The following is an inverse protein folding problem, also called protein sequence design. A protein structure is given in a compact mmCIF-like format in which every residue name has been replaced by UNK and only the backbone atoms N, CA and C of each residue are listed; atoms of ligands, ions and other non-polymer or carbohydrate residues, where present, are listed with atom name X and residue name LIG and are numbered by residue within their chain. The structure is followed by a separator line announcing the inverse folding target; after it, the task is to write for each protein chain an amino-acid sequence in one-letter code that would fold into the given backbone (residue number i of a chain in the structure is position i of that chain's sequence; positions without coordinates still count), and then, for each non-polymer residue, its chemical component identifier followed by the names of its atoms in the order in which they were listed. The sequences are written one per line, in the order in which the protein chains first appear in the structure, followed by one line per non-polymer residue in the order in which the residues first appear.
data_IF_203139084937
#
_entry.id   IF_203139084937
#
_cell.length_a   1.000
_cell.length_b   1.000
_cell.length_c   1.000
_cell.angle_alpha   90.00
_cell.angle_beta   90.00
_cell.angle_gamma   90.00
#
_symmetry.space_group_name_H-M   'P 1'
#
loop_
_entity.id
_entity.type
_entity.pdbx_description
1 polymer ?
#
# COMPACT_ATOMS: atom_id res chain seq x y z
N UNK A 1 -29.36 90.36 -34.70
CA UNK A 1 -30.25 90.36 -33.83
C UNK A 1 -30.67 88.76 -33.13
N UNK A 2 -30.86 88.74 -31.53
CA UNK A 2 -31.76 87.73 -30.81
C UNK A 2 -32.29 87.03 -31.62
N UNK A 3 -32.42 85.98 -31.29
CA UNK A 3 -32.71 84.61 -29.66
C UNK A 3 -33.76 83.51 -30.62
N UNK A 4 -33.44 82.14 -30.34
CA UNK A 4 -33.08 81.76 -28.75
C UNK A 4 -33.37 80.34 -28.39
N UNK A 5 -32.71 80.03 -27.30
CA UNK A 5 -32.18 78.72 -27.15
C UNK A 5 -33.74 77.92 -27.34
N UNK A 6 -33.65 76.18 -27.13
CA UNK A 6 -34.02 75.50 -26.04
C UNK A 6 -33.77 74.40 -26.69
N UNK A 7 -32.92 72.80 -26.04
CA UNK A 7 -33.34 72.09 -25.62
C UNK A 7 -34.30 71.21 -25.80
N UNK A 8 -33.61 69.98 -25.60
CA UNK A 8 -34.13 68.64 -25.37
C UNK A 8 -34.43 67.94 -26.63
N UNK A 9 -33.73 67.51 -27.69
CA UNK A 9 -34.22 66.27 -28.45
C UNK A 9 -32.29 65.59 -28.85
N UNK A 10 -31.21 65.24 -28.22
CA UNK A 10 -29.92 64.59 -28.37
C UNK A 10 -29.63 63.86 -27.09
N UNK A 11 -30.65 63.60 -26.43
CA UNK A 11 -30.05 62.45 -25.83
C UNK A 11 -30.29 60.82 -26.22
N UNK A 12 -30.00 60.99 -27.24
CA UNK A 12 -30.42 59.49 -27.73
C UNK A 12 -29.35 58.83 -28.96
N UNK A 13 -28.23 59.47 -29.01
CA UNK A 13 -27.01 58.98 -29.88
C UNK A 13 -25.70 59.09 -29.61
N UNK A 14 -25.78 58.73 -28.04
CA UNK A 14 -24.52 58.67 -27.66
C UNK A 14 -24.32 56.95 -27.04
N UNK A 15 -24.99 56.06 -27.43
CA UNK A 15 -24.55 54.33 -27.15
C UNK A 15 -24.85 54.44 -28.80
N UNK A 16 -23.80 53.51 -28.96
CA UNK A 16 -23.07 52.76 -30.59
C UNK A 16 -21.60 52.92 -31.05
N UNK A 17 -21.26 54.29 -30.69
CA UNK A 17 -19.91 54.32 -31.50
C UNK A 17 -18.88 54.65 -31.05
N UNK A 18 -18.68 52.96 -29.71
CA UNK A 18 -17.69 52.54 -29.38
C UNK A 18 -18.30 51.08 -28.75
N UNK A 19 -18.17 50.50 -29.96
CA UNK A 19 -17.58 48.63 -29.71
C UNK A 19 -17.04 48.75 -31.10
N UNK A 20 -16.05 48.69 -31.84
CA UNK A 20 -15.38 47.80 -32.87
C UNK A 20 -13.86 48.54 -32.81
N UNK A 21 -12.48 47.93 -31.69
CA UNK A 21 -11.34 47.86 -31.99
C UNK A 21 -10.28 47.26 -30.62
N UNK A 22 -11.20 45.52 -30.87
CA UNK A 22 -10.35 44.67 -30.48
C UNK A 22 -9.25 44.30 -30.87
N UNK A 23 -8.38 45.04 -30.70
CA UNK A 23 -6.94 44.81 -30.92
C UNK A 23 -6.40 43.32 -30.20
N UNK A 24 -5.93 42.65 -31.01
CA UNK A 24 -5.38 41.10 -30.90
C UNK A 24 -4.02 42.18 -30.43
N UNK A 25 -4.13 41.88 -28.76
CA UNK A 25 -3.13 41.99 -28.22
C UNK A 25 -2.38 40.79 -27.64
N UNK A 26 -1.43 40.40 -28.52
CA UNK A 26 -0.96 38.75 -28.23
C UNK A 26 -0.54 38.92 -26.29
N UNK A 27 -1.90 38.38 -25.36
CA UNK A 27 -0.93 38.27 -24.60
C UNK A 27 -0.15 36.88 -24.21
N UNK A 28 0.47 36.85 -24.57
CA UNK A 28 1.77 35.67 -23.96
C UNK A 28 1.02 34.97 -22.77
N UNK A 29 0.36 34.15 -22.60
CA UNK A 29 0.17 33.22 -21.44
C UNK A 29 1.20 33.37 -20.64
N UNK A 30 1.88 34.59 -20.03
CA UNK A 30 2.98 33.61 -19.02
C UNK A 30 2.19 32.88 -18.04
N UNK A 31 2.50 31.85 -18.10
CA UNK A 31 2.47 30.55 -17.81
C UNK A 31 2.43 30.66 -16.20
N UNK A 32 1.37 30.91 -15.23
CA UNK A 32 1.29 31.01 -14.19
C UNK A 32 2.31 29.91 -13.76
N UNK A 33 3.23 30.74 -13.22
CA UNK A 33 4.53 29.69 -12.22
C UNK A 33 3.64 29.56 -11.28
N UNK A 34 2.91 28.39 -10.95
CA UNK A 34 2.27 27.28 -10.04
C UNK A 34 3.56 27.31 -9.50
N UNK A 35 3.83 28.07 -8.60
CA UNK A 35 4.37 28.55 -7.29
C UNK A 35 4.32 27.26 -6.19
N UNK A 36 4.55 25.81 -6.72
CA UNK A 36 4.17 24.99 -5.92
C UNK A 36 5.64 24.42 -5.60
N UNK A 37 5.65 24.38 -4.21
CA UNK A 37 6.91 24.55 -3.53
C UNK A 37 7.62 23.21 -3.98
N UNK A 38 8.82 23.08 -4.31
CA UNK A 38 9.19 21.87 -4.94
C UNK A 38 9.35 20.57 -4.21
N UNK A 39 9.36 19.48 -5.22
CA UNK A 39 9.08 18.25 -4.54
C UNK A 39 9.92 17.14 -4.29
N UNK A 40 10.31 16.96 -3.27
CA UNK A 40 11.42 15.87 -2.68
C UNK A 40 10.83 14.91 -1.78
N UNK A 41 11.91 14.08 -2.02
CA UNK A 41 11.93 12.98 -0.88
C UNK A 41 12.62 12.93 0.60
N UNK A 42 14.05 13.98 0.48
CA UNK A 42 14.88 14.20 1.07
C UNK A 42 14.81 15.40 2.55
N UNK A 43 13.26 16.13 2.36
CA UNK A 43 12.69 16.70 3.33
C UNK A 43 12.74 15.97 4.79
N UNK A 44 13.46 16.41 5.81
CA UNK A 44 13.26 16.58 6.64
C UNK A 44 12.97 17.54 7.84
N UNK A 45 11.67 17.26 8.29
CA UNK A 45 11.49 18.31 9.39
C UNK A 45 11.84 17.84 11.01
N UNK A 46 12.85 18.94 11.23
CA UNK A 46 13.63 18.85 12.64
C UNK A 46 12.70 19.51 13.53
N UNK A 47 11.58 18.55 14.30
CA UNK A 47 10.76 18.77 14.73
C UNK A 47 10.96 18.01 16.30
N UNK A 48 12.25 17.71 16.49
CA UNK A 48 12.71 16.65 17.43
C UNK A 48 12.27 17.53 19.08
N UNK A 49 12.41 18.55 18.90
CA UNK A 49 12.53 19.40 20.29
C UNK A 49 10.90 19.25 20.96
N UNK A 50 9.94 18.92 19.88
CA UNK A 50 8.91 18.83 20.34
C UNK A 50 8.93 17.54 21.74
N UNK A 51 9.86 16.79 22.00
CA UNK A 51 9.44 15.82 23.22
C UNK A 51 9.67 16.91 24.67
N UNK A 52 9.93 18.21 24.34
CA UNK A 52 10.45 18.67 25.56
C UNK A 52 9.06 19.73 25.67
N UNK A 53 8.11 19.28 25.36
CA UNK A 53 7.07 20.33 24.86
C UNK A 53 7.09 21.30 23.58
N UNK A 54 6.09 22.69 23.93
CA UNK A 54 6.18 23.14 22.89
C UNK A 54 6.68 23.72 22.06
N UNK A 55 6.86 23.87 20.61
CA UNK A 55 8.08 24.79 20.25
C UNK A 55 7.73 26.11 20.04
N UNK A 56 9.33 26.76 20.34
CA UNK A 56 8.95 28.41 20.39
C UNK A 56 8.78 29.30 19.02
N UNK A 57 9.46 27.85 17.71
CA UNK A 57 9.95 28.60 16.69
C UNK A 57 9.42 26.84 15.28
N UNK A 58 9.31 27.89 14.53
CA UNK A 58 8.74 27.01 13.03
C UNK A 58 9.96 25.45 13.10
N UNK A 59 9.41 24.63 12.70
CA UNK A 59 10.23 23.08 12.84
C UNK A 59 11.43 23.86 11.28
N UNK A 60 12.50 23.12 11.38
CA UNK A 60 13.53 23.59 10.40
C UNK A 60 13.35 22.71 9.46
N UNK A 61 13.46 23.09 8.02
CA UNK A 61 13.20 22.01 6.77
C UNK A 61 14.80 21.62 6.68
N UNK A 62 15.05 20.78 6.68
CA UNK A 62 16.31 20.03 6.34
C UNK A 62 16.59 19.55 5.19
N UNK A 63 17.29 19.62 3.93
CA UNK A 63 17.22 18.72 2.71
C UNK A 63 18.29 18.17 3.04
N UNK A 64 18.07 16.39 3.44
CA UNK A 64 19.54 15.94 3.92
C UNK A 64 20.23 15.54 2.71
N UNK A 65 19.70 14.81 1.35
CA UNK A 65 20.78 14.59 0.22
C UNK A 65 21.29 16.14 -0.06
N UNK A 66 20.68 16.91 -0.27
CA UNK A 66 21.61 18.27 -0.30
C UNK A 66 22.92 18.55 0.21
N UNK A 67 22.71 18.11 1.62
CA UNK A 67 23.77 18.11 2.14
C UNK A 67 24.47 16.70 2.54
N UNK A 68 24.15 15.66 1.60
CA UNK A 68 25.62 14.63 1.65
C UNK A 68 25.61 14.61 0.35
N UNK A 69 25.55 15.53 -0.62
CA UNK A 69 26.21 16.05 -1.68
C UNK A 69 27.35 16.70 -1.45
N UNK A 70 26.87 17.80 -0.99
CA UNK A 70 27.73 19.04 -0.77
C UNK A 70 29.28 18.58 0.26
N UNK A 71 28.63 17.51 1.14
CA UNK A 71 29.69 16.85 2.33
C UNK A 71 30.34 15.81 0.98
N UNK A 72 30.04 15.11 0.23
CA UNK A 72 30.74 14.06 -0.67
C UNK A 72 31.47 15.04 -1.46
N UNK A 73 31.33 16.09 -1.77
CA UNK A 73 32.30 16.67 -2.77
C UNK A 73 33.57 17.13 -1.70
N UNK A 74 33.60 17.27 -0.83
CA UNK A 74 34.55 17.76 0.09
C UNK A 74 34.92 16.46 0.79
N UNK A 75 35.26 15.17 0.21
CA UNK A 75 35.56 13.78 1.43
C UNK A 75 34.68 13.68 2.77
N UNK A 76 33.74 14.47 3.13
CA UNK A 76 33.00 13.78 4.12
C UNK A 76 32.44 13.12 4.06
N UNK A 77 31.79 12.29 5.46
CA UNK A 77 30.95 10.79 5.02
C UNK A 77 29.98 11.55 6.25
N UNK A 78 29.21 10.30 6.52
CA UNK A 78 27.84 10.45 7.73
C UNK A 78 28.79 10.81 9.18
N UNK A 79 29.83 10.35 9.33
CA UNK A 79 30.50 10.91 10.16
C UNK A 79 30.37 12.31 10.99
N UNK A 80 30.73 13.16 9.36
CA UNK A 80 30.44 14.43 9.81
C UNK A 80 29.47 15.33 10.23
N UNK A 81 27.88 14.72 10.63
CA UNK A 81 27.25 14.92 11.33
C UNK A 81 26.63 13.58 12.23
N UNK A 82 26.84 12.78 12.25
CA UNK A 82 26.57 11.61 12.56
C UNK A 82 27.80 10.90 13.83
N UNK A 83 26.84 10.00 14.97
CA UNK A 83 28.04 9.65 15.63
C UNK A 83 27.60 7.88 15.71
N UNK A 84 28.67 7.06 16.02
CA UNK A 84 28.78 5.86 16.27
C UNK A 84 28.39 5.33 17.61
N UNK A 85 27.79 4.22 17.58
CA UNK A 85 27.37 3.58 18.94
C UNK A 85 27.35 1.68 18.56
N UNK A 86 28.40 1.13 18.67
CA UNK A 86 28.62 -0.09 18.66
C UNK A 86 29.20 -0.18 17.25
N UNK A 87 29.42 0.26 16.26
CA UNK A 87 29.58 0.44 14.79
C UNK A 87 28.45 0.08 14.39
N UNK A 88 27.24 1.50 14.28
CA UNK A 88 26.56 1.44 14.02
C UNK A 88 26.58 3.25 14.12
N UNK A 89 26.42 3.93 13.34
CA UNK A 89 25.77 5.27 12.21
C UNK A 89 24.59 5.05 13.52
N UNK A 90 24.64 6.38 14.37
CA UNK A 90 23.26 6.32 14.76
C UNK A 90 22.56 7.78 14.21
N UNK A 91 20.97 7.64 13.24
CA UNK A 91 20.75 8.65 13.17
C UNK A 91 20.50 9.94 13.63
N UNK A 92 20.79 10.04 14.95
CA UNK A 92 20.44 11.59 15.38
C UNK A 92 21.46 12.74 14.99
N UNK A 93 21.18 13.99 15.29
CA UNK A 93 22.15 14.62 14.36
C UNK A 93 23.06 15.00 15.62
N UNK A 94 24.49 14.71 15.64
CA UNK A 94 25.62 15.17 16.53
C UNK A 94 25.48 14.64 18.14
N UNK A 95 24.49 13.25 18.17
CA UNK A 95 24.22 12.97 19.77
C UNK A 95 23.59 11.89 19.18
N UNK A 96 23.74 10.77 20.61
CA UNK A 96 23.18 9.43 20.18
C UNK A 96 21.80 9.37 21.67
N UNK A 97 21.54 10.25 22.45
CA UNK A 97 20.46 10.23 23.09
C UNK A 97 19.66 12.14 23.51
N UNK A 98 18.35 12.00 23.33
CA UNK A 98 18.00 13.41 23.52
C UNK A 98 18.18 13.78 25.07
N UNK A 99 19.22 14.74 25.15
CA UNK A 99 19.30 14.98 26.93
C UNK A 99 18.29 16.06 27.38
N UNK A 100 18.82 17.26 28.22
CA UNK A 100 17.80 18.27 28.09
C UNK A 100 17.47 19.05 26.76
N UNK A 101 16.44 19.62 27.07
CA UNK A 101 15.76 20.75 25.82
C UNK A 101 17.09 21.95 25.69
N UNK A 102 17.77 22.56 26.56
CA UNK A 102 18.67 23.31 26.08
C UNK A 102 19.94 22.92 25.60
N UNK A 103 20.38 21.73 26.03
CA UNK A 103 21.88 21.03 25.51
C UNK A 103 21.64 20.80 24.13
N UNK A 104 20.07 19.65 23.78
CA UNK A 104 19.90 19.88 22.49
C UNK A 104 19.59 20.68 21.35
N UNK A 105 18.87 21.96 21.83
CA UNK A 105 18.70 23.08 21.13
C UNK A 105 20.39 24.01 20.70
N UNK A 106 21.15 23.89 22.01
CA UNK A 106 22.83 24.24 21.38
C UNK A 106 23.63 23.60 20.71
N UNK A 107 22.92 21.87 20.42
CA UNK A 107 23.45 20.87 19.75
C UNK A 107 23.28 21.34 18.65
N UNK A 108 22.06 21.52 18.02
CA UNK A 108 21.93 21.83 16.66
C UNK A 108 22.35 23.40 15.79
N UNK A 109 22.02 24.82 17.08
CA UNK A 109 22.60 25.81 16.66
C UNK A 109 23.60 26.03 16.39
N UNK A 110 24.88 24.89 17.38
CA UNK A 110 26.19 25.29 17.48
C UNK A 110 27.17 24.43 16.03
N UNK A 111 26.15 23.36 15.75
CA UNK A 111 26.69 22.46 15.23
C UNK A 111 26.48 22.93 13.59
N UNK A 112 25.29 23.44 13.55
CA UNK A 112 24.81 24.07 12.21
C UNK A 112 25.60 25.09 11.55
N UNK A 113 25.94 25.99 12.62
CA UNK A 113 25.82 27.26 12.29
C UNK A 113 27.33 27.36 12.24
N UNK A 114 28.08 26.51 12.77
CA UNK A 114 29.41 26.42 12.63
C UNK A 114 29.78 26.17 11.66
N UNK A 115 29.63 24.64 11.15
CA UNK A 115 29.71 24.63 10.09
C UNK A 115 29.32 25.65 8.12
N UNK A 116 28.40 26.12 8.90
CA UNK A 116 28.05 27.27 7.61
C UNK A 116 28.76 28.52 7.81
N UNK A 117 29.41 28.95 8.86
CA UNK A 117 30.14 29.82 8.89
C UNK A 117 31.49 29.42 8.17
N UNK A 118 31.69 28.36 8.75
CA UNK A 118 33.35 28.31 8.13
C UNK A 118 32.71 27.67 6.33
N UNK A 119 31.82 27.30 6.24
CA UNK A 119 31.74 27.32 4.37
C UNK A 119 31.60 28.45 3.67
N UNK A 120 31.40 29.15 4.34
CA UNK A 120 30.99 30.65 3.94
C UNK A 120 32.20 31.70 3.92
N UNK A 121 32.92 31.67 5.00
CA UNK A 121 33.97 32.06 4.96
C UNK A 121 35.25 31.48 4.48
N UNK A 122 35.14 30.12 3.63
CA UNK A 122 35.53 29.57 2.18
C UNK A 122 35.08 30.60 1.14
N UNK A 123 34.33 31.01 1.32
CA UNK A 123 33.48 31.90 0.01
C UNK A 123 32.57 30.75 -0.91
N UNK A 124 32.39 29.81 0.05
CA UNK A 124 31.34 28.78 -0.73
C UNK A 124 29.63 28.82 -0.62
N UNK A 125 29.02 28.11 -1.45
CA UNK A 125 27.43 28.01 -1.03
C UNK A 125 27.37 27.69 0.47
N UNK A 126 26.81 28.40 1.15
CA UNK A 126 26.43 27.66 2.37
C UNK A 126 24.91 27.92 2.70
N UNK A 127 25.03 27.41 4.04
CA UNK A 127 23.76 27.30 4.83
C UNK A 127 23.84 28.63 5.60
N UNK A 128 22.21 28.93 5.75
CA UNK A 128 21.85 29.97 6.90
C UNK A 128 22.85 30.09 8.03
N UNK A 129 22.77 31.19 8.64
CA UNK A 129 23.53 31.12 10.00
C UNK A 129 22.40 32.00 11.14
N UNK A 130 21.79 32.70 10.50
CA UNK A 130 20.29 33.52 10.69
C UNK A 130 19.04 32.75 11.07
N UNK A 131 18.39 33.09 12.45
CA UNK A 131 17.12 32.55 12.84
C UNK A 131 16.22 32.37 11.51
N UNK A 132 15.66 33.23 11.15
CA UNK A 132 14.84 33.43 10.02
C UNK A 132 15.18 32.27 8.60
N UNK A 133 16.52 32.23 8.60
CA UNK A 133 16.97 31.37 7.63
C UNK A 133 16.88 29.98 7.31
N UNK A 134 16.57 29.67 8.84
CA UNK A 134 16.44 28.56 9.03
C UNK A 134 15.14 28.06 9.56
N UNK A 135 14.46 28.85 10.35
CA UNK A 135 13.06 28.58 11.02
C UNK A 135 12.25 29.50 9.85
N UNK A 136 11.91 28.80 9.32
CA UNK A 136 10.86 29.32 8.33
C UNK A 136 9.64 29.30 8.70
N UNK A 137 8.69 30.43 8.55
CA UNK A 137 7.05 29.94 8.69
C UNK A 137 6.72 29.00 7.81
N UNK A 138 7.02 29.78 6.23
CA UNK A 138 5.97 28.89 5.11
C UNK A 138 7.30 27.62 4.97
N UNK A 139 6.11 26.51 4.57
CA UNK A 139 6.83 25.64 3.95
C UNK A 139 8.04 25.67 2.33
N UNK A 140 8.52 25.38 2.76
CA UNK A 140 9.54 25.51 1.12
C UNK A 140 9.46 24.56 0.35
N UNK A 141 9.40 23.24 1.06
CA UNK A 141 9.40 21.84 0.11
C UNK A 141 7.89 21.16 0.49
N UNK A 142 7.52 20.27 -0.83
CA UNK A 142 6.81 19.16 -0.40
C UNK A 142 7.18 17.98 -0.68
N UNK A 143 7.11 16.95 0.52
CA UNK A 143 7.62 15.89 0.61
C UNK A 143 7.09 14.95 -0.65
N UNK A 144 7.68 14.37 -1.54
CA UNK A 144 7.33 13.08 -1.52
C UNK A 144 7.68 11.59 -1.51
N UNK A 145 7.68 12.03 -0.32
CA UNK A 145 8.43 10.16 0.55
C UNK A 145 7.51 9.50 0.61
N UNK A 146 7.45 8.15 -0.02
CA UNK A 146 6.79 7.26 -0.18
C UNK A 146 7.34 6.49 1.19
N UNK A 147 6.24 5.33 1.48
CA UNK A 147 6.66 4.19 2.60
C UNK A 147 7.46 3.76 1.79
N UNK A 148 8.81 2.75 2.34
CA UNK A 148 9.41 1.46 1.54
C UNK A 148 8.50 0.24 2.29
N UNK A 149 8.80 -0.58 1.77
CA UNK A 149 8.92 -1.63 2.55
C UNK A 149 9.49 -3.69 1.91
N UNK A 150 9.55 -4.48 1.90
CA UNK A 150 10.03 -5.32 1.21
C UNK A 150 8.31 -6.33 0.81
N UNK A 151 8.50 -6.44 -0.48
CA UNK A 151 7.52 -7.49 -1.40
C UNK A 151 8.52 -8.89 -1.20
N UNK A 152 7.95 -10.06 -1.52
CA UNK A 152 8.38 -10.97 -1.56
C UNK A 152 9.67 -10.89 -2.46
N UNK A 153 9.66 -10.41 -3.58
CA UNK A 153 10.73 -10.13 -4.26
C UNK A 153 12.14 -9.58 -3.70
N UNK A 154 11.59 -8.32 -3.28
CA UNK A 154 12.87 -7.71 -2.73
C UNK A 154 13.27 -8.42 -1.49
N UNK A 155 12.77 -9.08 -0.61
CA UNK A 155 12.67 -9.91 0.40
C UNK A 155 13.74 -11.23 0.01
N UNK A 156 13.32 -12.03 -1.08
CA UNK A 156 14.10 -12.96 -1.80
C UNK A 156 15.46 -12.37 -1.98
N UNK A 157 15.36 -11.04 -2.69
CA UNK A 157 17.02 -10.54 -3.56
C UNK A 157 17.78 -10.70 -1.99
N UNK A 158 17.35 -10.47 -0.66
CA UNK A 158 18.74 -9.88 0.25
C UNK A 158 18.58 -11.22 1.09
N UNK A 159 17.48 -12.20 0.99
CA UNK A 159 17.69 -13.24 1.48
C UNK A 159 18.95 -13.97 0.90
N UNK A 160 19.00 -13.98 -1.05
CA UNK A 160 19.88 -14.96 -1.47
C UNK A 160 21.20 -13.88 -0.91
N UNK A 161 21.33 -13.10 -1.33
CA UNK A 161 22.67 -12.14 -0.81
C UNK A 161 23.11 -12.14 0.58
N UNK A 162 22.13 -12.85 1.31
CA UNK A 162 22.68 -12.67 2.57
C UNK A 162 23.33 -14.89 3.07
N UNK A 163 22.67 -15.38 1.29
CA UNK A 163 22.83 -17.06 1.98
C UNK A 163 21.62 -17.65 2.57
N UNK A 164 20.71 -17.10 2.77
CA UNK A 164 19.20 -17.43 3.65
C UNK A 164 19.31 -17.19 4.98
N UNK A 165 20.32 -16.23 5.78
CA UNK A 165 20.87 -16.54 6.82
C UNK A 165 19.69 -15.71 7.54
N UNK A 166 18.57 -16.20 8.05
CA UNK A 166 17.54 -15.25 8.58
C UNK A 166 18.14 -14.60 10.02
N UNK A 167 19.10 -14.92 10.23
CA UNK A 167 19.27 -14.63 11.88
C UNK A 167 20.19 -12.97 11.63
N UNK A 168 20.51 -13.42 10.44
CA UNK A 168 20.86 -11.74 9.96
C UNK A 168 20.47 -10.48 9.71
N UNK A 169 19.09 -10.34 10.16
CA UNK A 169 18.16 -9.63 10.21
C UNK A 169 17.07 -10.03 11.29
N UNK A 170 16.64 -10.85 11.56
CA UNK A 170 15.60 -11.18 12.22
C UNK A 170 16.12 -11.58 13.74
N UNK A 171 15.06 -10.91 14.64
CA UNK A 171 15.66 -11.46 16.51
C UNK A 171 14.26 -11.34 16.98
N UNK A 172 14.32 -12.37 18.22
CA UNK A 172 13.17 -12.13 19.45
C UNK A 172 13.88 -11.51 20.62
N UNK A 173 13.57 -11.12 21.54
CA UNK A 173 13.94 -10.46 22.70
C UNK A 173 13.56 -11.83 23.87
N UNK A 174 14.74 -12.36 24.58
CA UNK A 174 14.69 -12.66 25.47
C UNK A 174 14.35 -12.17 26.72
N UNK A 175 13.58 -12.38 27.62
CA UNK A 175 13.38 -11.40 28.92
C UNK A 175 14.42 -11.83 29.92
N UNK A 176 14.50 -12.86 30.46
CA UNK A 176 15.38 -13.76 31.22
C UNK A 176 16.79 -13.40 30.88
N UNK A 177 16.89 -13.76 29.72
CA UNK A 177 18.68 -13.24 29.58
C UNK A 177 18.80 -11.66 29.06
N UNK A 178 17.95 -10.76 28.56
CA UNK A 178 17.99 -9.75 28.70
C UNK A 178 18.50 -9.19 26.81
N UNK A 179 18.60 -10.08 26.31
CA UNK A 179 19.11 -10.17 25.40
C UNK A 179 18.75 -10.39 23.65
N UNK A 180 19.02 -9.76 22.54
CA UNK A 180 18.24 -10.21 21.13
C UNK A 180 18.90 -11.54 21.11
N UNK A 181 18.08 -12.09 20.36
CA UNK A 181 18.31 -13.69 19.69
C UNK A 181 17.84 -14.10 17.98
N UNK A 182 18.35 -14.99 17.66
CA UNK A 182 17.53 -15.35 16.61
C UNK A 182 16.51 -16.56 16.91
N UNK A 183 15.24 -16.74 16.50
CA UNK A 183 14.21 -17.49 16.70
C UNK A 183 13.87 -17.88 15.39
N UNK A 184 14.13 -19.39 15.45
CA UNK A 184 14.56 -19.94 14.07
C UNK A 184 12.56 -20.36 13.63
N UNK A 185 12.03 -20.25 12.54
CA UNK A 185 10.43 -20.42 12.18
C UNK A 185 10.29 -19.22 12.70
N UNK A 186 10.46 -18.34 13.27
CA UNK A 186 9.73 -17.17 14.13
C UNK A 186 9.27 -16.25 13.24
N UNK A 187 10.34 -15.81 12.24
CA UNK A 187 10.12 -14.35 11.47
C UNK A 187 9.13 -13.72 11.22
N UNK A 188 9.40 -12.80 11.08
CA UNK A 188 8.52 -11.46 10.36
C UNK A 188 8.53 -10.19 10.19
N UNK A 189 7.92 -9.49 9.75
CA UNK A 189 7.90 -8.19 9.51
C UNK A 189 8.13 -7.40 11.00
N UNK A 190 9.06 -6.68 10.75
CA UNK A 190 9.77 -5.45 12.21
C UNK A 190 8.30 -5.30 12.31
N UNK A 191 7.29 -4.72 11.33
CA UNK A 191 6.22 -3.65 12.04
C UNK A 191 5.55 -4.49 13.02
N UNK A 192 6.03 -6.04 13.20
CA UNK A 192 4.85 -6.98 14.40
C UNK A 192 5.50 -6.22 16.18
N UNK A 193 6.40 -5.35 16.21
CA UNK A 193 7.25 -5.04 17.28
C UNK A 193 7.61 -3.80 17.17
N UNK A 194 7.89 -3.36 16.22
CA UNK A 194 8.43 -2.12 15.95
C UNK A 194 7.31 -1.21 15.60
N UNK A 195 6.82 -0.20 16.55
CA UNK A 195 5.89 0.29 16.05
C UNK A 195 6.18 1.96 15.36
N UNK A 196 4.85 3.20 15.58
CA UNK A 196 5.16 4.19 15.48
C UNK A 196 6.29 4.86 16.65
N UNK A 197 6.16 4.42 17.35
CA UNK A 197 6.66 5.61 18.33
C UNK A 197 7.92 4.08 19.48
N UNK A 198 8.91 4.89 19.54
CA UNK A 198 9.98 3.60 21.08
C UNK A 198 9.17 3.24 21.78
N UNK A 199 8.98 2.29 22.52
CA UNK A 199 8.13 2.30 23.71
C UNK A 199 8.79 1.37 24.42
N UNK A 200 9.63 1.41 25.97
CA UNK A 200 10.25 1.28 26.29
C UNK A 200 11.96 0.53 25.66
N UNK A 201 12.14 -0.61 25.82
CA UNK A 201 13.26 -1.22 24.93
C UNK A 201 13.53 -0.86 23.37
N UNK A 202 11.94 -1.08 22.82
CA UNK A 202 11.63 -1.14 21.24
C UNK A 202 11.91 -0.17 21.00
N UNK A 203 12.46 0.14 20.01
CA UNK A 203 12.61 1.27 19.22
C UNK A 203 11.91 1.38 17.67
N UNK A 204 11.42 2.47 17.46
CA UNK A 204 10.07 2.73 16.23
C UNK A 204 10.97 2.22 14.86
N UNK A 205 9.51 1.84 14.43
CA UNK A 205 10.01 1.43 12.89
C UNK A 205 11.42 2.36 12.32
N UNK A 206 10.92 3.80 12.11
CA UNK A 206 11.58 4.34 11.87
C UNK A 206 13.42 4.28 11.84
N UNK A 207 13.44 4.27 13.03
CA UNK A 207 14.81 4.16 14.01
C UNK A 207 15.15 2.94 13.89
N UNK A 208 14.67 1.92 13.63
CA UNK A 208 14.97 0.37 13.69
C UNK A 208 15.52 -0.05 12.21
N UNK A 209 14.51 0.58 11.20
CA UNK A 209 14.75 0.74 9.47
C UNK A 209 16.37 1.38 9.32
N UNK A 210 16.17 2.29 9.58
CA UNK A 210 17.30 3.25 9.16
C UNK A 210 18.67 2.70 9.64
N UNK A 211 18.59 2.17 10.89
CA UNK A 211 19.71 1.76 11.84
C UNK A 211 20.04 0.28 11.30
N UNK A 212 19.37 -0.18 10.72
CA UNK A 212 19.44 -1.96 10.14
C UNK A 212 19.63 -2.11 8.56
N UNK A 213 19.06 -1.56 8.08
CA UNK A 213 19.26 -0.97 6.33
C UNK A 213 20.38 -0.26 6.13
N UNK A 214 20.65 1.07 6.79
CA UNK A 214 21.21 1.64 6.18
C UNK A 214 22.55 1.23 6.28
N UNK A 215 23.40 1.13 7.55
CA UNK A 215 23.88 0.52 8.20
C UNK A 215 24.62 -0.36 7.54
N UNK A 216 23.71 -1.43 7.00
CA UNK A 216 24.15 -2.58 6.41
C UNK A 216 24.76 -2.19 4.89
N UNK A 217 23.95 -1.42 4.42
CA UNK A 217 24.13 -0.75 2.82
C UNK A 217 25.68 0.03 2.85
N UNK A 218 25.70 0.97 4.15
CA UNK A 218 26.78 1.82 3.96
C UNK A 218 28.08 0.48 4.34
N UNK A 219 28.12 -0.12 4.89
CA UNK A 219 29.22 -1.34 5.32
C UNK A 219 29.62 -2.03 3.76
N UNK A 220 28.58 -2.47 2.86
CA UNK A 220 28.85 -2.97 2.34
C UNK A 220 29.17 -1.71 0.55
N UNK A 221 28.79 -0.74 0.50
CA UNK A 221 29.33 0.50 0.11
C UNK A 221 30.86 0.24 0.23
N UNK A 222 30.88 0.60 1.37
CA UNK A 222 32.78 0.35 1.79
C UNK A 222 33.54 -0.73 1.41
N UNK A 223 32.81 -1.74 1.21
CA UNK A 223 33.39 -2.95 0.52
C UNK A 223 33.59 -3.06 -0.92
N UNK A 224 32.93 -2.20 -1.61
CA UNK A 224 32.49 -2.44 -2.99
C UNK A 224 31.50 -3.63 -3.47
N UNK A 225 30.77 -4.14 -2.55
CA UNK A 225 29.96 -5.18 -2.59
C UNK A 225 28.74 -4.65 -2.80
N UNK A 226 27.48 -4.84 -4.32
CA UNK A 226 26.48 -4.61 -5.05
C UNK A 226 25.53 -4.64 -3.75
N UNK A 227 25.15 -3.36 -3.60
CA UNK A 227 23.92 -3.30 -2.47
C UNK A 227 22.58 -2.38 -2.75
N UNK A 228 22.30 -2.22 -1.57
CA UNK A 228 20.73 -0.96 -1.64
C UNK A 228 21.14 0.16 -1.24
N UNK A 229 20.21 0.78 -1.50
CA UNK A 229 20.43 2.89 -1.57
C UNK A 229 20.65 3.24 -0.23
N UNK A 230 21.89 4.40 0.21
CA UNK A 230 21.52 5.35 1.87
C UNK A 230 21.08 6.03 1.67
N UNK A 231 20.68 6.63 0.09
CA UNK A 231 20.25 7.99 -0.21
C UNK A 231 18.73 7.97 0.13
N UNK A 232 17.98 8.98 0.59
CA UNK A 232 16.48 8.99 1.23
C UNK A 232 16.30 8.99 -0.26
N UNK A 233 16.42 9.46 -1.09
CA UNK A 233 15.21 9.13 -2.56
C UNK A 233 15.86 7.81 -3.27
N UNK A 234 16.68 7.33 -2.99
CA UNK A 234 16.95 6.28 -3.54
C UNK A 234 15.83 4.87 -2.47
N UNK A 235 15.67 5.39 -1.60
CA UNK A 235 14.36 4.25 -1.12
C UNK A 235 12.54 5.07 -0.70
N UNK A 236 12.83 5.92 -0.57
CA UNK A 236 11.64 6.86 -0.15
C UNK A 236 11.00 7.51 -1.60
N UNK A 237 11.67 7.60 -2.73
CA UNK A 237 11.27 8.53 -4.27
C UNK A 237 10.45 7.05 -5.15
N UNK A 238 9.56 7.57 -5.51
CA UNK A 238 8.44 6.36 -5.80
C UNK A 238 9.19 5.85 -7.34
N UNK A 239 9.59 7.41 -7.88
CA UNK A 239 10.82 6.76 -9.12
C UNK A 239 11.42 6.00 -8.91
N UNK A 240 12.33 6.11 -7.83
CA UNK A 240 13.33 4.95 -7.45
C UNK A 240 12.85 3.39 -7.04
N UNK A 241 11.93 3.42 -6.27
CA UNK A 241 11.16 2.27 -5.59
C UNK A 241 10.89 1.33 -6.92
N UNK A 242 10.31 2.62 -7.85
CA UNK A 242 9.73 1.65 -9.38
C UNK A 242 10.68 1.01 -10.33
N UNK A 243 12.37 1.24 -9.65
CA UNK A 243 13.45 0.80 -10.94
C UNK A 243 14.03 -0.22 -9.89
N UNK A 244 13.14 -0.82 -8.62
CA UNK A 244 14.03 -1.55 -8.24
C UNK A 244 13.44 -3.21 -8.69
N UNK A 245 14.34 -3.96 -8.93
CA UNK A 245 14.66 -5.26 -10.06
C UNK A 245 13.90 -6.10 -9.22
N UNK A 246 13.08 -6.71 -10.05
CA UNK A 246 12.17 -7.99 -9.10
C UNK A 246 12.42 -9.52 -9.96
N UNK A 247 12.89 -10.55 -8.96
CA UNK A 247 13.39 -11.14 -9.43
C UNK A 247 11.86 -12.15 -9.55
N UNK A 248 12.13 -13.23 -10.85
CA UNK A 248 11.41 -13.81 -11.45
C UNK A 248 11.77 -15.43 -11.69
N UNK A 249 11.75 -16.86 -11.43
CA UNK A 249 10.59 -17.04 -10.53
C UNK A 249 10.43 -16.80 -8.95
N UNK A 250 9.72 -16.34 -8.11
CA UNK A 250 9.60 -15.99 -6.72
C UNK A 250 9.74 -17.19 -6.33
N UNK A 251 10.80 -17.77 -5.56
CA UNK A 251 10.85 -19.01 -4.43
C UNK A 251 10.04 -18.43 -3.33
N UNK A 252 9.43 -19.62 -2.67
CA UNK A 252 8.70 -19.42 -1.74
C UNK A 252 9.11 -19.02 -0.32
N UNK A 253 8.83 -18.59 0.05
CA UNK A 253 9.67 -18.29 1.32
C UNK A 253 9.52 -18.80 2.30
N UNK A 254 10.38 -20.20 2.65
CA UNK A 254 10.25 -21.01 3.76
C UNK A 254 9.99 -20.22 5.36
N UNK A 255 9.34 -20.82 5.95
CA UNK A 255 8.90 -20.59 7.19
C UNK A 255 7.78 -21.58 7.96
N UNK A 256 7.65 -22.63 7.83
CA UNK A 256 6.81 -24.06 8.03
C UNK A 256 5.83 -23.73 8.20
N UNK A 257 5.24 -22.34 7.02
CA UNK A 257 3.92 -22.37 6.71
C UNK A 257 2.96 -23.77 5.94
N UNK A 258 1.65 -23.93 6.44
CA UNK A 258 1.22 -24.80 5.89
C UNK A 258 0.74 -24.36 4.60
N UNK A 259 0.81 -25.67 3.62
CA UNK A 259 0.23 -25.13 2.22
C UNK A 259 -1.30 -24.96 2.31
N UNK A 260 -2.33 -26.11 3.08
CA UNK A 260 -3.18 -26.05 3.16
C UNK A 260 -3.96 -25.87 4.52
N UNK A 261 -5.00 -25.30 4.71
CA UNK A 261 -5.68 -24.78 6.07
C UNK A 261 -7.11 -25.10 6.01
N UNK A 262 -7.42 -25.49 7.16
CA UNK A 262 -8.94 -25.62 7.69
C UNK A 262 -9.26 -24.69 8.61
N UNK A 263 -10.38 -23.50 7.67
CA UNK A 263 -10.78 -22.65 9.08
C UNK A 263 -12.12 -23.31 9.53
N UNK A 264 -11.75 -22.71 10.62
CA UNK A 264 -12.83 -22.95 11.56
C UNK A 264 -13.15 -22.10 12.95
N UNK A 265 -14.36 -22.32 13.54
CA UNK A 265 -14.76 -20.61 14.19
C UNK A 265 -14.09 -21.41 15.59
N UNK A 266 -14.02 -22.93 15.89
CA UNK A 266 -13.32 -23.70 17.22
C UNK A 266 -11.82 -22.86 16.87
N UNK A 267 -11.30 -22.94 18.65
CA UNK A 267 -9.86 -22.79 18.80
C UNK A 267 -9.25 -24.03 18.77
N UNK A 268 -7.99 -24.19 18.63
CA UNK A 268 -7.30 -25.24 18.51
C UNK A 268 -7.13 -26.31 19.57
N UNK A 269 -7.75 -27.66 19.50
CA UNK A 269 -7.85 -28.43 20.77
C UNK A 269 -9.29 -28.18 21.48
N UNK A 270 -10.26 -27.83 21.04
CA UNK A 270 -11.43 -27.25 21.43
C UNK A 270 -12.55 -28.57 20.60
N UNK A 271 -13.62 -29.05 21.29
CA UNK A 271 -14.51 -29.71 20.68
C UNK A 271 -15.11 -28.96 19.55
N UNK A 272 -15.43 -29.42 18.82
CA UNK A 272 -16.35 -28.77 17.48
C UNK A 272 -18.04 -28.69 18.10
N UNK A 273 -18.17 -27.68 18.90
CA UNK A 273 -19.75 -27.98 19.78
C UNK A 273 -20.16 -26.94 18.69
N UNK A 274 -21.82 -26.69 18.82
CA UNK A 274 -22.73 -26.03 18.38
C UNK A 274 -22.31 -24.58 17.47
N UNK A 275 -21.43 -24.18 17.73
CA UNK A 275 -20.92 -22.83 17.72
C UNK A 275 -20.27 -22.49 16.28
N UNK A 276 -20.32 -23.64 15.23
CA UNK A 276 -20.60 -23.07 13.97
C UNK A 276 -21.99 -23.15 13.12
N UNK A 277 -21.97 -21.95 13.02
CA UNK A 277 -23.41 -21.51 12.30
C UNK A 277 -23.25 -22.24 10.49
N UNK A 278 -21.96 -22.28 10.16
CA UNK A 278 -21.44 -21.90 8.63
C UNK A 278 -20.42 -23.43 9.03
N UNK A 279 -20.72 -24.16 7.33
CA UNK A 279 -19.40 -25.31 7.13
C UNK A 279 -17.91 -24.28 6.92
N UNK A 280 -16.82 -25.48 7.53
CA UNK A 280 -15.58 -24.80 7.78
C UNK A 280 -14.57 -24.67 6.15
N UNK A 281 -14.25 -23.56 5.77
CA UNK A 281 -13.01 -23.45 5.03
C UNK A 281 -12.32 -23.87 4.49
N UNK A 282 -11.98 -25.00 3.62
CA UNK A 282 -10.99 -24.93 2.76
C UNK A 282 -10.25 -23.75 2.39
N UNK A 283 -8.75 -23.46 2.84
CA UNK A 283 -7.83 -22.84 2.37
C UNK A 283 -6.78 -23.18 1.66
N UNK A 284 -6.58 -22.14 0.43
CA UNK A 284 -4.91 -23.06 -0.52
C UNK A 284 -4.22 -22.00 -0.12
N UNK A 285 -3.06 -21.73 1.25
CA UNK A 285 -2.48 -21.07 1.58
C UNK A 285 -1.40 -20.69 0.59
N UNK A 286 -0.98 -21.90 -0.15
CA UNK A 286 0.49 -22.05 -0.87
C UNK A 286 0.31 -21.13 -2.01
N UNK A 287 -1.26 -20.83 -2.73
CA UNK A 287 -1.63 -20.37 -3.62
C UNK A 287 -1.61 -19.18 -3.28
N UNK A 288 -2.18 -18.92 -2.22
CA UNK A 288 -2.79 -17.55 -1.99
C UNK A 288 -1.05 -16.41 -1.13
N UNK A 289 0.07 -17.04 -1.35
CA UNK A 289 1.36 -16.67 -1.01
C UNK A 289 2.04 -16.20 -2.41
N UNK A 290 1.22 -17.17 -3.56
CA UNK A 290 2.04 -16.19 -4.79
C UNK A 290 1.14 -15.32 -5.54
N UNK A 291 -0.44 -15.23 -4.83
CA UNK A 291 -1.07 -14.23 -5.55
C UNK A 291 -0.67 -12.76 -4.35
N UNK A 292 -0.39 -12.62 -3.53
CA UNK A 292 0.20 -11.66 -2.56
C UNK A 292 1.36 -11.06 -2.73
N UNK A 293 1.70 -9.88 -2.54
CA UNK A 293 3.14 -9.28 -2.54
C UNK A 293 4.02 -9.61 -1.35
N UNK A 294 3.39 -9.78 0.16
CA UNK A 294 3.73 -9.67 1.07
C UNK A 294 2.45 -10.68 2.36
N UNK A 295 2.99 -11.46 3.22
CA UNK A 295 2.28 -11.93 4.05
C UNK A 295 1.49 -10.99 4.92
N UNK A 296 2.01 -9.73 5.41
CA UNK A 296 1.08 -8.92 6.14
C UNK A 296 -0.35 -8.58 5.47
N UNK A 297 -0.56 -8.71 4.15
CA UNK A 297 -1.79 -8.53 3.95
C UNK A 297 -2.93 -9.52 4.71
N UNK A 298 -2.71 -10.20 5.02
CA UNK A 298 -3.51 -11.33 5.88
C UNK A 298 -2.81 -11.09 7.40
N UNK A 299 -1.67 -11.45 7.31
CA UNK A 299 -1.26 -11.27 8.78
C UNK A 299 -0.99 -9.79 9.28
N UNK A 300 -1.31 -8.92 9.54
CA UNK A 300 -1.46 -7.20 9.71
C UNK A 300 -0.76 -7.16 10.91
N UNK A 301 -1.10 -8.05 12.33
CA UNK A 301 -0.17 -7.90 13.53
C UNK A 301 0.76 -8.97 13.90
N UNK A 302 0.41 -10.33 13.75
CA UNK A 302 1.21 -11.16 13.42
C UNK A 302 1.08 -12.47 12.68
N UNK A 303 2.02 -13.64 12.75
CA UNK A 303 2.21 -14.59 11.82
C UNK A 303 1.11 -15.42 12.80
N UNK A 304 0.53 -15.27 13.55
CA UNK A 304 -0.37 -16.56 14.23
C UNK A 304 -1.52 -16.27 13.38
N UNK A 305 -2.56 -17.62 13.88
CA UNK A 305 -4.24 -17.72 13.47
C UNK A 305 -4.62 -16.38 13.74
N UNK A 306 -5.78 -15.94 12.63
CA UNK A 306 -6.51 -15.57 12.90
C UNK A 306 -7.48 -15.52 14.48
N UNK A 307 -7.81 -16.90 14.11
CA UNK A 307 -9.34 -17.30 15.52
C UNK A 307 -8.57 -16.73 16.91
N UNK A 308 -7.00 -16.59 17.22
CA UNK A 308 -6.42 -16.02 18.55
C UNK A 308 -7.14 -14.37 18.74
N UNK A 309 -7.25 -14.04 17.84
CA UNK A 309 -7.67 -12.87 18.37
C UNK A 309 -8.92 -12.12 17.67
N UNK A 310 -9.45 -13.19 16.53
CA UNK A 310 -11.00 -12.84 15.61
C UNK A 310 -11.42 -14.11 15.59
N UNK A 311 -12.12 -14.42 17.58
CA UNK A 311 -13.16 -15.19 17.75
C UNK A 311 -14.56 -15.38 17.48
N UNK A 312 -15.89 -15.84 17.70
CA UNK A 312 -16.88 -15.88 17.09
C UNK A 312 -17.54 -14.50 17.82
N UNK A 313 -17.21 -14.55 19.37
CA UNK A 313 -17.69 -13.20 19.99
C UNK A 313 -16.86 -12.22 20.45
N UNK A 314 -15.62 -11.93 19.90
CA UNK A 314 -14.73 -11.00 19.53
C UNK A 314 -13.23 -10.84 21.06
N UNK A 315 -12.44 -10.76 20.87
CA UNK A 315 -11.67 -10.42 22.34
C UNK A 315 -10.73 -9.58 22.02
N UNK A 316 -10.64 -8.53 23.27
CA UNK A 316 -9.59 -7.18 23.59
C UNK A 316 -8.66 -7.09 22.40
N UNK A 317 -8.05 -8.01 22.36
CA UNK A 317 -6.77 -8.31 20.93
C UNK A 317 -6.74 -8.35 19.85
N UNK A 318 -8.22 -8.79 18.97
CA UNK A 318 -8.74 -8.37 18.38
C UNK A 318 -9.73 -7.29 17.86
N UNK A 319 -9.51 -6.23 18.85
CA UNK A 319 -10.58 -5.15 19.33
C UNK A 319 -11.90 -5.18 18.75
N UNK A 320 -12.34 -6.42 19.58
CA UNK A 320 -13.71 -6.82 19.58
C UNK A 320 -14.09 -7.06 17.88
N UNK A 321 -13.28 -7.13 17.15
CA UNK A 321 -13.36 -8.02 15.72
C UNK A 321 -13.59 -9.00 15.68
N UNK A 322 -14.97 -9.67 15.35
CA UNK A 322 -15.43 -10.74 15.07
C UNK A 322 -15.12 -11.78 13.97
N UNK A 323 -15.32 -12.98 14.09
CA UNK A 323 -13.98 -13.75 13.42
C UNK A 323 -15.28 -13.64 11.80
N UNK A 324 -16.28 -13.54 11.69
CA UNK A 324 -17.13 -13.15 10.71
C UNK A 324 -16.63 -11.79 9.77
N UNK A 325 -16.53 -10.52 10.95
CA UNK A 325 -16.20 -9.77 9.93
C UNK A 325 -14.21 -9.82 9.53
N UNK A 326 -13.70 -10.20 10.21
CA UNK A 326 -12.39 -10.56 9.84
C UNK A 326 -12.09 -11.37 8.67
N UNK A 327 -12.87 -12.22 8.60
CA UNK A 327 -13.12 -12.84 6.96
C UNK A 327 -13.97 -12.08 5.58
N UNK A 328 -14.85 -11.32 5.76
CA UNK A 328 -16.24 -10.62 5.42
C UNK A 328 -15.98 -9.49 5.34
N UNK A 329 -15.44 -8.87 5.76
CA UNK A 329 -15.77 -7.20 5.60
C UNK A 329 -15.05 -6.66 4.19
N UNK A 330 -15.88 -5.65 3.93
CA UNK A 330 -15.70 -5.59 2.61
C UNK A 330 -14.86 -3.95 2.63
N UNK A 331 -14.27 -3.93 1.49
CA UNK A 331 -13.44 -2.02 1.47
C UNK A 331 -12.17 -2.48 2.28
N UNK A 332 -11.53 -3.31 2.47
CA UNK A 332 -10.33 -3.78 2.97
C UNK A 332 -9.66 -4.61 2.48
N UNK A 333 -8.31 -5.34 2.14
CA UNK A 333 -7.39 -6.36 1.77
C UNK A 333 -7.43 -7.38 2.62
N UNK A 334 -7.62 -7.44 3.70
CA UNK A 334 -7.42 -8.51 4.96
C UNK A 334 -8.53 -9.60 5.21
N UNK A 335 -9.27 -9.62 4.40
CA UNK A 335 -10.51 -10.17 4.37
C UNK A 335 -10.77 -10.59 3.19
N UNK A 336 -11.42 -11.89 3.17
CA UNK A 336 -11.59 -12.91 2.30
C UNK A 336 -11.88 -12.12 0.93
N UNK A 337 -13.71 -11.27 1.40
CA UNK A 337 -14.48 -10.81 0.74
C UNK A 337 -14.06 -9.40 0.11
N UNK A 338 -13.09 -8.44 1.06
CA UNK A 338 -12.81 -7.44 0.38
C UNK A 338 -11.55 -7.63 -0.22
N UNK A 339 -10.58 -8.51 -0.04
CA UNK A 339 -9.29 -8.44 -0.77
C UNK A 339 -10.02 -9.00 -2.69
N UNK A 340 -11.03 -10.09 -2.60
CA UNK A 340 -11.82 -10.45 -3.41
C UNK A 340 -12.32 -9.16 -4.42
N UNK A 341 -13.10 -8.33 -3.69
CA UNK A 341 -13.85 -7.40 -4.23
C UNK A 341 -12.58 -6.31 -4.96
N UNK A 342 -11.98 -6.23 -4.42
CA UNK A 342 -10.84 -4.99 -4.79
C UNK A 342 -9.87 -5.64 -5.76
N UNK A 343 -10.21 -7.00 -5.91
CA UNK A 343 -9.60 -7.53 -7.51
C UNK A 343 -10.53 -7.31 -8.86
N UNK A 344 -11.87 -6.96 -7.93
CA UNK A 344 -12.77 -7.28 -9.21
C UNK A 344 -12.41 -5.73 -10.08
N UNK A 345 -11.83 -4.64 -9.34
CA UNK A 345 -11.34 -3.01 -10.20
C UNK A 345 -10.51 -3.55 -11.29
N UNK A 346 -9.93 -5.39 -11.30
CA UNK A 346 -9.06 -4.84 -12.31
C UNK A 346 -9.72 -4.82 -13.85
N UNK A 347 -8.71 -4.41 -15.02
CA UNK A 347 -9.17 -3.86 -16.03
C UNK A 347 -10.52 -4.72 -16.69
N UNK A 348 -9.67 -6.61 -16.62
CA UNK A 348 -10.49 -7.68 -17.02
C UNK A 348 -11.88 -7.71 -16.48
N UNK A 349 -12.16 -6.96 -15.12
CA UNK A 349 -12.70 -7.56 -14.10
C UNK A 349 -14.06 -6.54 -13.91
N UNK A 350 -13.57 -5.45 -14.10
CA UNK A 350 -14.34 -4.09 -13.78
C UNK A 350 -15.46 -3.65 -14.55
N UNK A 351 -15.21 -4.31 -15.68
CA UNK A 351 -16.44 -4.19 -17.14
C UNK A 351 -17.67 -4.21 -16.68
N UNK A 352 -18.20 -5.51 -15.50
CA UNK A 352 -19.34 -6.50 -15.50
C UNK A 352 -19.36 -5.92 -14.32
N UNK A 353 -18.31 -6.11 -13.26
CA UNK A 353 -18.15 -5.80 -11.60
C UNK A 353 -18.79 -4.15 -10.90
N UNK A 354 -18.35 -3.26 -11.84
CA UNK A 354 -18.85 -2.15 -11.82
C UNK A 354 -20.27 -1.70 -11.66
N UNK A 355 -20.80 -2.48 -12.70
CA UNK A 355 -22.23 -2.47 -12.78
C UNK A 355 -23.14 -3.47 -11.61
N UNK A 356 -22.90 -4.31 -11.59
CA UNK A 356 -23.24 -4.83 -10.46
C UNK A 356 -23.59 -4.88 -9.12
N UNK A 357 -24.36 -4.10 -8.93
CA UNK A 357 -24.42 -3.07 -8.13
C UNK A 357 -24.00 -4.36 -6.20
N UNK A 358 -23.29 -3.73 -5.53
CA UNK A 358 -22.89 -3.72 -4.15
C UNK A 358 -24.16 -4.63 -3.26
N UNK A 359 -24.66 -4.24 -3.02
CA UNK A 359 -25.86 -4.81 -2.61
C UNK A 359 -27.30 -5.81 -2.81
N UNK A 360 -26.71 -6.28 -4.11
CA UNK A 360 -27.02 -7.74 -4.30
C UNK A 360 -27.08 -8.73 -3.14
N UNK A 361 -28.05 -9.31 -2.64
CA UNK A 361 -28.02 -9.86 -1.52
C UNK A 361 -27.25 -11.54 -1.96
N UNK A 362 -26.57 -11.49 -1.19
CA UNK A 362 -25.63 -13.04 -1.74
C UNK A 362 -26.62 -13.85 -2.14
N UNK A 363 -26.95 -14.63 -2.81
CA UNK A 363 -27.30 -16.09 -3.11
C UNK A 363 -26.76 -16.97 -1.73
N UNK A 364 -27.25 -17.77 -1.27
CA UNK A 364 -26.72 -19.09 -0.66
C UNK A 364 -25.40 -19.78 -1.26
N UNK A 365 -25.59 -19.91 -2.70
CA UNK A 365 -24.87 -20.26 -3.27
C UNK A 365 -23.63 -19.78 -3.43
N UNK A 366 -23.67 -18.67 -3.36
CA UNK A 366 -22.13 -17.66 -3.05
C UNK A 366 -21.56 -18.56 -1.95
N UNK A 367 -22.11 -18.47 -0.69
CA UNK A 367 -21.25 -19.13 0.26
C UNK A 367 -20.46 -20.20 0.57
N UNK A 368 -21.41 -21.15 0.09
CA UNK A 368 -21.27 -22.74 -0.36
C UNK A 368 -19.66 -22.94 -1.17
N UNK A 369 -19.25 -21.50 -2.21
CA UNK A 369 -17.78 -21.07 -2.36
C UNK A 369 -16.60 -21.36 -1.28
N UNK A 370 -17.11 -20.41 -0.08
CA UNK A 370 -16.13 -20.83 0.67
C UNK A 370 -16.18 -22.13 1.67
N UNK A 371 -17.59 -22.08 1.95
CA UNK A 371 -18.09 -22.84 3.63
C UNK A 371 -18.67 -24.26 2.49
N UNK A 372 -17.82 -25.15 2.52
CA UNK A 372 -17.74 -26.31 2.23
C UNK A 372 -18.12 -27.52 3.25
N UNK A 373 -18.87 -28.42 2.30
CA UNK A 373 -19.12 -29.56 2.72
C UNK A 373 -18.13 -31.10 2.42
N UNK A 374 -18.19 -32.52 3.18
CA UNK A 374 -18.87 -32.62 4.24
C UNK A 374 -17.99 -32.22 5.58
N UNK A 375 -18.81 -31.36 6.69
CA UNK A 375 -18.02 -31.19 7.80
C UNK A 375 -18.05 -32.60 8.79
N UNK A 376 -16.85 -32.31 9.09
CA UNK A 376 -16.53 -33.81 10.40
C UNK A 376 -17.99 -33.71 11.03
N UNK A 377 -17.93 -35.19 11.72
CA UNK A 377 -18.74 -35.69 12.95
C UNK A 377 -18.79 -34.36 13.82
N UNK A 378 -19.71 -33.78 14.31
CA UNK A 378 -19.84 -33.06 15.94
C UNK A 378 -19.19 -33.77 17.05
N UNK A 379 -18.75 -32.82 17.64
CA UNK A 379 -18.05 -33.25 18.95
C UNK A 379 -16.18 -33.94 18.57
N UNK A 380 -16.03 -34.22 17.38
CA UNK A 380 -14.45 -34.79 16.76
C UNK A 380 -13.61 -33.95 17.08
N UNK A 381 -12.68 -33.95 17.71
CA UNK A 381 -11.34 -33.25 17.56
C UNK A 381 -10.57 -33.60 16.64
N UNK A 382 -10.19 -32.73 15.66
CA UNK A 382 -9.29 -33.15 13.88
C UNK A 382 -7.78 -33.12 14.88
N UNK A 383 -6.99 -34.22 14.65
CA UNK A 383 -5.87 -33.89 14.39
C UNK A 383 -5.16 -32.66 13.03
N UNK A 384 -4.02 -32.10 13.30
CA UNK A 384 -3.53 -31.15 12.69
C UNK A 384 -3.18 -32.04 11.00
N UNK A 385 -2.86 -33.18 11.10
CA UNK A 385 -2.76 -33.97 9.55
C UNK A 385 -4.13 -34.36 9.14
N UNK A 386 -5.35 -34.46 10.04
CA UNK A 386 -6.95 -34.99 9.67
C UNK A 386 -7.41 -33.78 8.88
N UNK A 387 -7.09 -32.30 9.20
CA UNK A 387 -7.65 -30.94 9.06
C UNK A 387 -6.44 -31.00 7.68
N UNK A 388 -5.39 -31.10 7.58
CA UNK A 388 -4.39 -30.63 6.43
C UNK A 388 -5.15 -31.80 5.72
N UNK A 389 -5.89 -33.28 5.37
CA UNK A 389 -6.51 -33.92 4.29
C UNK A 389 -7.22 -33.86 4.05
N UNK A 390 -8.35 -33.32 5.51
CA UNK A 390 -9.63 -32.51 4.59
C UNK A 390 -9.64 -31.25 3.96
N UNK A 391 -9.16 -30.43 4.18
CA UNK A 391 -8.98 -28.77 3.35
C UNK A 391 -8.22 -29.41 1.82
N UNK A 392 -7.21 -30.40 2.07
CA UNK A 392 -6.76 -30.87 0.75
C UNK A 392 -7.61 -31.76 -0.31
N UNK A 393 -8.75 -32.38 0.21
CA UNK A 393 -9.46 -33.33 -0.26
C UNK A 393 -10.46 -32.16 -0.71
N UNK A 394 -10.85 -31.23 -0.06
CA UNK A 394 -11.81 -30.40 -0.26
C UNK A 394 -11.56 -29.36 -1.51
N UNK A 395 -10.33 -28.97 -1.32
CA UNK A 395 -9.95 -28.00 -2.40
C UNK A 395 -9.84 -28.75 -3.53
N UNK A 396 -9.18 -29.85 -3.60
CA UNK A 396 -9.33 -31.22 -5.21
C UNK A 396 -10.64 -31.02 -5.51
N UNK A 397 -11.53 -31.20 -4.56
CA UNK A 397 -13.45 -31.54 -5.02
C UNK A 397 -13.91 -30.38 -5.87
N UNK A 398 -13.21 -28.90 -6.05
CA UNK A 398 -13.77 -27.83 -6.49
C UNK A 398 -13.49 -28.37 -7.99
N UNK A 399 -15.07 -27.45 -8.87
CA UNK A 399 -14.61 -27.91 -10.42
C UNK A 399 -15.03 -26.21 -10.91
N UNK A 400 -13.56 -25.60 -11.36
CA UNK A 400 -13.56 -24.00 -11.88
C UNK A 400 -14.64 -24.05 -13.53
N UNK A 401 -15.46 -23.32 -13.55
CA UNK A 401 -16.18 -22.94 -14.17
C UNK A 401 -15.45 -22.14 -15.41
N UNK A 402 -14.46 -22.26 -16.59
CA UNK A 402 -13.76 -21.73 -17.43
C UNK A 402 -13.89 -20.50 -18.59
N UNK A 403 -15.50 -21.26 -18.83
CA UNK A 403 -15.97 -21.03 -20.06
C UNK A 403 -17.44 -20.61 -19.97
N UNK A 404 -18.45 -20.07 -21.04
CA UNK A 404 -19.55 -20.20 -21.15
C UNK A 404 -20.40 -20.54 -21.83
N UNK A 405 -21.59 -20.43 -22.37
CA UNK A 405 -22.80 -21.51 -23.09
C UNK A 405 -21.86 -21.52 -24.66
N UNK A 406 -22.47 -22.48 -25.47
CA UNK A 406 -21.25 -22.70 -26.43
C UNK A 406 -22.41 -21.85 -27.11
N UNK A 407 -21.47 -21.91 -28.63
CA UNK A 407 -21.45 -20.64 -29.45
C UNK A 407 -22.81 -20.87 -30.12
N UNK A 408 -23.07 -21.30 -30.32
CA UNK A 408 -24.38 -22.05 -30.66
C UNK A 408 -25.76 -21.63 -30.12
N UNK A 409 -25.60 -21.42 -28.79
CA UNK A 409 -27.09 -20.66 -28.09
C UNK A 409 -26.49 -19.16 -28.09
N UNK A 410 -25.17 -18.67 -28.43
CA UNK A 410 -25.24 -17.31 -28.26
C UNK A 410 -25.37 -16.20 -30.08
N UNK A 411 -25.80 -15.70 -30.42
CA UNK A 411 -25.64 -14.53 -31.31
C UNK A 411 -24.89 -13.88 -31.41
N UNK A 412 -24.45 -14.03 -32.74
CA UNK A 412 -22.93 -13.75 -33.40
C UNK A 412 -23.18 -12.43 -33.37
N UNK A 413 -24.11 -11.43 -33.55
CA UNK A 413 -24.49 -10.31 -33.78
C UNK A 413 -25.72 -9.78 -33.38
N UNK A 414 -26.21 -8.90 -32.65
CA UNK A 414 -27.60 -8.30 -32.26
C UNK A 414 -28.13 -6.61 -32.52
N UNK A 415 -29.49 -6.79 -33.59
CA UNK A 415 -29.03 -5.44 -34.04
C UNK A 415 -30.60 -4.70 -32.34
N UNK A 416 -29.66 -3.80 -31.98
CA UNK A 416 -30.05 -2.87 -31.06
C UNK A 416 -31.43 -1.65 -31.91
N UNK A 417 -32.21 -1.83 -31.93
CA UNK A 417 -33.19 -0.35 -32.61
C UNK A 417 -34.15 0.11 -31.78
N UNK A 418 -34.23 0.49 -30.45
CA UNK A 418 -35.14 0.59 -29.58
C UNK A 418 -35.04 2.19 -30.02
N UNK A 419 -33.71 2.93 -30.62
CA UNK A 419 -33.87 4.24 -30.75
C UNK A 419 -33.28 4.55 -32.11
N UNK A 420 -33.98 3.57 -33.04
CA UNK A 420 -33.70 4.00 -34.51
C UNK A 420 -34.48 5.10 -35.32
N UNK A 421 -35.07 6.00 -34.77
CA UNK A 421 -36.22 6.94 -35.10
C UNK A 421 -34.86 8.36 -34.92
N UNK A 422 -34.20 8.32 -34.33
CA UNK A 422 -33.03 9.28 -34.15
C UNK A 422 -31.34 8.83 -34.45
N UNK A 423 -30.94 7.95 -34.39
CA UNK A 423 -29.87 7.16 -35.01
C UNK A 423 -30.29 5.87 -35.98
N UNK A 424 -29.19 5.19 -36.12
CA UNK A 424 -28.87 4.31 -37.27
C UNK A 424 -28.97 2.95 -36.03
N UNK A 425 -29.31 1.77 -36.65
CA UNK A 425 -29.77 0.66 -35.48
C UNK A 425 -28.07 0.47 -34.80
N UNK A 426 -27.84 0.31 -33.68
CA UNK A 426 -26.66 0.07 -33.65
C UNK A 426 -26.20 -1.80 -33.62
N UNK A 427 -25.77 -2.19 -34.48
CA UNK A 427 -25.19 -3.35 -35.16
C UNK A 427 -24.10 -3.92 -33.77
N UNK A 428 -24.36 -4.77 -32.95
CA UNK A 428 -23.59 -4.80 -31.47
C UNK A 428 -23.17 -6.24 -31.69
N UNK A 429 -21.55 -6.54 -31.63
CA UNK A 429 -20.78 -7.76 -32.06
C UNK A 429 -21.00 -8.68 -30.77
N UNK A 430 -21.89 -8.99 -30.29
CA UNK A 430 -22.33 -9.93 -29.23
C UNK A 430 -21.46 -10.88 -28.77
N UNK A 431 -21.23 -12.05 -29.66
CA UNK A 431 -20.08 -13.25 -29.25
C UNK A 431 -19.05 -12.73 -29.30
N UNK A 432 -18.49 -11.93 -29.61
CA UNK A 432 -17.35 -11.26 -30.21
C UNK A 432 -16.88 -11.05 -29.22
N UNK A 433 -17.90 -9.77 -28.51
CA UNK A 433 -17.27 -9.08 -26.75
C UNK A 433 -17.15 -10.88 -25.94
N UNK A 434 -18.46 -11.20 -25.71
CA UNK A 434 -18.37 -12.32 -24.75
C UNK A 434 -17.08 -13.47 -24.82
N UNK A 435 -16.71 -13.59 -25.63
CA UNK A 435 -15.50 -14.54 -26.17
C UNK A 435 -13.91 -14.01 -25.45
N UNK A 436 -14.35 -12.38 -26.00
CA UNK A 436 -13.13 -11.36 -25.36
C UNK A 436 -13.12 -11.32 -23.92
N UNK A 437 -13.81 -11.82 -23.35
CA UNK A 437 -14.02 -11.35 -21.67
C UNK A 437 -13.77 -12.67 -21.47
N UNK A 438 -14.48 -13.96 -21.68
CA UNK A 438 -14.22 -15.44 -21.41
C UNK A 438 -12.19 -15.53 -21.75
N UNK A 439 -11.62 -15.11 -22.34
CA UNK A 439 -10.32 -15.67 -22.65
C UNK A 439 -9.82 -15.14 -21.83
N UNK A 440 -9.92 -13.64 -21.56
CA UNK A 440 -9.07 -12.73 -20.36
C UNK A 440 -9.25 -12.86 -19.42
N UNK A 441 -10.43 -14.02 -18.78
CA UNK A 441 -10.09 -14.82 -17.17
C UNK A 441 -10.25 -16.21 -17.21
N UNK A 442 -9.52 -16.88 -18.34
CA UNK A 442 -9.34 -18.18 -18.61
C UNK A 442 -8.70 -18.61 -17.57
N UNK A 443 -8.10 -17.97 -17.04
CA UNK A 443 -6.49 -18.69 -16.27
C UNK A 443 -6.41 -18.05 -14.74
N UNK A 444 -7.50 -16.95 -14.66
CA UNK A 444 -7.91 -16.59 -13.60
C UNK A 444 -8.60 -17.76 -12.86
N UNK A 445 -7.85 -17.90 -11.75
CA UNK A 445 -8.64 -19.20 -10.57
C UNK A 445 -10.11 -18.55 -9.49
N UNK A 446 -9.92 -17.22 -9.72
CA UNK A 446 -10.59 -16.49 -8.36
C UNK A 446 -12.13 -16.71 -9.72
N UNK A 447 -11.89 -15.85 -10.60
CA UNK A 447 -13.39 -15.95 -11.26
C UNK A 447 -13.70 -17.24 -12.07
N UNK A 448 -12.41 -17.85 -12.39
CA UNK A 448 -12.82 -19.93 -12.54
C UNK A 448 -13.78 -20.47 -11.45
N UNK A 449 -13.82 -19.62 -9.81
CA UNK A 449 -14.36 -20.67 -8.57
C UNK A 449 -15.50 -19.83 -8.66
N UNK A 450 -15.46 -18.50 -9.08
CA UNK A 450 -16.42 -18.00 -8.27
C UNK A 450 -17.87 -17.37 -9.32
N UNK A 451 -17.36 -17.65 -10.56
CA UNK A 451 -18.72 -17.76 -11.68
C UNK A 451 -18.99 -19.26 -12.12
N UNK A 452 -20.26 -19.30 -11.11
CA UNK A 452 -20.38 -20.48 -10.83
C UNK A 452 -21.78 -21.42 -11.89
N UNK A 453 -22.12 -21.23 -12.65
CA UNK A 453 -22.84 -21.40 -14.14
C UNK A 453 -22.16 -20.99 -15.53
N UNK A 454 -22.52 -21.30 -16.41
CA UNK A 454 -21.95 -20.97 -17.36
C UNK A 454 -22.36 -19.43 -17.90
N UNK A 455 -23.24 -19.29 -17.54
CA UNK A 455 -24.20 -18.13 -18.10
C UNK A 455 -24.19 -17.23 -17.07
N UNK A 456 -23.59 -17.07 -15.81
CA UNK A 456 -22.71 -16.24 -14.45
C UNK A 456 -21.79 -14.97 -15.72
N UNK A 457 -21.28 -14.83 -16.29
CA UNK A 457 -20.91 -13.69 -17.11
C UNK A 457 -22.01 -13.23 -18.05
N UNK A 458 -23.33 -13.67 -18.52
CA UNK A 458 -23.90 -13.13 -19.32
C UNK A 458 -24.80 -12.01 -18.10
N UNK A 459 -24.82 -12.38 -16.63
CA UNK A 459 -25.77 -12.02 -15.96
C UNK A 459 -24.49 -10.78 -15.53
N UNK A 460 -23.44 -9.94 -16.23
CA UNK A 460 -22.60 -8.87 -16.16
C UNK A 460 -23.63 -7.62 -16.85
N UNK A 461 -24.17 -8.16 -18.01
CA UNK A 461 -25.00 -6.72 -18.88
C UNK A 461 -26.56 -7.45 -18.87
N UNK A 462 -27.00 -9.13 -18.74
CA UNK A 462 -28.52 -9.54 -18.58
C UNK A 462 -28.33 -9.26 -16.99
N UNK A 463 -28.25 -8.43 -16.22
CA UNK A 463 -28.13 -8.50 -14.96
C UNK A 463 -29.67 -8.26 -14.79
N UNK A 464 -30.22 -8.97 -13.24
CA UNK A 464 -31.82 -8.88 -13.00
C UNK A 464 -32.38 -9.63 -13.45
N UNK A 465 -31.82 -10.84 -14.20
CA UNK A 465 -32.37 -12.18 -14.92
C UNK A 465 -31.55 -13.25 -14.49
N UNK A 466 -32.57 -14.33 -14.17
CA UNK A 466 -32.03 -15.94 -13.88
C UNK A 466 -31.28 -16.00 -14.93
N UNK A 467 -30.31 -17.12 -14.93
CA UNK A 467 -29.67 -17.36 -15.71
C UNK A 467 -29.78 -17.61 -16.73
N UNK A 468 -30.25 -17.72 -18.27
CA UNK A 468 -30.82 -18.33 -18.95
C UNK A 468 -29.67 -18.12 -20.77
N UNK A 469 -29.80 -19.14 -21.19
CA UNK A 469 -29.56 -19.02 -22.37
C UNK A 469 -29.92 -17.63 -23.52
N UNK A 470 -31.34 -17.50 -23.23
CA UNK A 470 -31.76 -16.38 -24.14
C UNK A 470 -32.74 -15.69 -22.73
N UNK A 471 -31.53 -14.58 -22.28
CA UNK A 471 -32.38 -13.88 -21.45
C UNK A 471 -32.97 -12.55 -21.41
N UNK A 472 -34.13 -11.91 -21.10
CA UNK A 472 -35.25 -10.97 -21.25
C UNK A 472 -34.66 -10.12 -22.16
#
# INVERSE_FOLDING_TARGET
MNKGRSLLRWAGFLAVAIVSIYGISVHGVEKISNNTSPIRADVIKIDAMTVFGKLERPPVEFLHEAHTEALTKKNKDCSACHLTEKDLIMPKFKRLKDTGRKEVMDIYHKECISCHKEIKSAREKAGPVECGGCHKEKTLYTSSRQPVGFDNSLHLRHSNSQEKKCERCHHEYDEKAKKLFYAKEKEGTCRYCHKQETKENVSSMRLASHIGCINCHSKNIAKKINTGPVKCSGCHDLAAQQKIEKIKPLLRMERKQPDTVLLKTAKKGVALDNLNKMNFVPFDHKAHEEYNNTCRVCHHESMKQCSECHTPAGTKDGKDVKLEKAMHQSGTDKSCLGCHGIKQNEKNCAGCHAFLGKTRKKKDDSCLKCHFAPVPEKGKILSPDEEKAIAGAMLKARKPVTGSFKAEDIPEKVSIKKFSNKYEAAEFPHRKILNTLVKNIKDNRLAGYFHIEDGTLCQGCHHNSPVAKKPP
#
